data_IF_572620426103
#
_entry.id   IF_572620426103
#
_cell.length_a   1.000
_cell.length_b   1.000
_cell.length_c   1.000
_cell.angle_alpha   90.00
_cell.angle_beta   90.00
_cell.angle_gamma   90.00
#
_symmetry.space_group_name_H-M   'P 1'
#
loop_
_entity.id
_entity.type
_entity.pdbx_description
1 polymer ?
#
# COMPACT_ATOMS: atom_id res chain seq x y z
N UNK A 1 30.02 0.13 11.33
CA UNK A 1 29.80 0.91 12.35
C UNK A 1 28.57 0.35 12.91
N UNK A 2 27.37 0.57 11.39
CA UNK A 2 26.31 0.81 11.45
C UNK A 2 25.23 -0.69 11.71
N UNK A 3 26.32 -2.03 11.39
CA UNK A 3 25.51 -3.18 11.90
C UNK A 3 25.82 -3.50 13.59
N UNK A 4 26.52 -2.04 14.06
CA UNK A 4 26.89 -2.66 15.80
C UNK A 4 25.73 -1.93 16.22
N UNK A 5 25.20 -0.93 15.55
CA UNK A 5 24.21 0.05 15.95
C UNK A 5 22.95 -1.00 16.35
N UNK A 6 22.57 -1.63 15.02
CA UNK A 6 21.10 -2.39 15.27
C UNK A 6 21.30 -3.85 16.27
N UNK A 7 22.55 -3.86 16.52
CA UNK A 7 22.83 -5.11 17.66
C UNK A 7 22.22 -4.35 18.99
N UNK A 8 23.36 -3.49 19.05
CA UNK A 8 23.29 -2.74 20.41
C UNK A 8 21.63 -2.16 21.17
N UNK A 9 20.77 -1.60 19.76
CA UNK A 9 19.39 -1.63 20.19
C UNK A 9 18.82 -2.51 20.41
N UNK A 10 19.16 -3.72 19.58
CA UNK A 10 18.43 -5.11 20.41
C UNK A 10 19.23 -5.77 21.88
N UNK A 11 20.46 -5.32 21.76
CA UNK A 11 20.73 -5.44 23.08
C UNK A 11 20.68 -4.57 24.12
N UNK A 12 20.14 -3.33 24.03
CA UNK A 12 20.02 -2.26 25.23
C UNK A 12 18.43 -2.46 25.17
N UNK A 13 17.70 -3.20 23.69
CA UNK A 13 15.88 -3.18 24.20
C UNK A 13 15.92 -4.72 24.92
N UNK A 14 16.97 -5.40 25.09
CA UNK A 14 16.95 -6.86 25.84
C UNK A 14 16.93 -6.35 27.47
N UNK A 15 16.23 -5.55 28.24
CA UNK A 15 15.65 -5.81 29.25
C UNK A 15 14.21 -5.67 29.14
N UNK A 16 13.48 -6.75 29.69
CA UNK A 16 12.30 -6.83 29.90
C UNK A 16 11.04 -6.61 28.27
N UNK A 17 11.22 -7.03 27.62
CA UNK A 17 10.14 -7.59 26.72
C UNK A 17 9.73 -8.99 26.55
N UNK A 18 8.96 -9.31 27.24
CA UNK A 18 8.97 -11.19 26.73
C UNK A 18 8.51 -11.51 26.06
N UNK A 19 9.20 -12.13 24.63
CA UNK A 19 8.98 -12.12 23.57
C UNK A 19 7.48 -13.29 23.51
N UNK A 20 6.55 -12.71 23.16
CA UNK A 20 4.83 -13.38 22.71
C UNK A 20 5.32 -14.78 22.19
N UNK A 21 5.70 -14.22 21.26
CA UNK A 21 6.08 -15.67 20.03
C UNK A 21 7.03 -15.59 19.53
N UNK A 22 7.52 -16.50 18.73
CA UNK A 22 8.55 -16.42 17.41
C UNK A 22 8.52 -17.64 16.52
N UNK A 23 8.73 -17.57 15.64
CA UNK A 23 9.17 -19.03 14.34
C UNK A 23 9.63 -18.31 13.01
N UNK A 24 9.47 -19.22 12.41
CA UNK A 24 9.71 -19.03 10.49
C UNK A 24 8.83 -18.35 10.09
N UNK A 25 9.25 -17.38 8.71
CA UNK A 25 8.46 -16.78 7.87
C UNK A 25 8.94 -16.79 6.22
N UNK A 26 9.59 -17.55 6.40
CA UNK A 26 10.16 -17.80 5.04
C UNK A 26 11.40 -18.82 5.56
N UNK A 27 12.51 -18.91 3.92
CA UNK A 27 13.05 -20.04 4.37
C UNK A 27 14.52 -19.60 4.89
N UNK A 28 14.54 -18.56 4.96
CA UNK A 28 15.76 -18.05 6.32
C UNK A 28 15.39 -16.89 6.77
N UNK A 29 13.89 -16.86 7.39
CA UNK A 29 13.27 -15.60 7.76
C UNK A 29 12.77 -15.99 9.21
N UNK A 30 13.11 -15.22 10.06
CA UNK A 30 12.23 -15.45 11.24
C UNK A 30 11.81 -14.31 11.89
N UNK A 31 10.75 -14.32 12.78
CA UNK A 31 9.98 -13.62 13.05
C UNK A 31 9.88 -13.33 14.75
N UNK A 32 9.79 -12.69 15.45
CA UNK A 32 9.99 -12.27 17.01
C UNK A 32 8.68 -11.15 16.89
N UNK A 33 7.68 -11.68 18.00
CA UNK A 33 6.46 -10.79 18.43
C UNK A 33 6.39 -10.40 20.26
N UNK A 34 6.74 -9.25 20.44
CA UNK A 34 7.01 -8.47 21.89
C UNK A 34 5.60 -8.26 22.50
N UNK A 35 5.22 -8.57 23.11
CA UNK A 35 4.20 -7.90 24.40
C UNK A 35 3.75 -6.95 24.29
N UNK A 36 4.50 -5.85 23.80
CA UNK A 36 3.84 -4.73 23.58
C UNK A 36 3.56 -4.39 21.96
N UNK A 37 3.67 -5.46 21.14
CA UNK A 37 2.89 -5.60 20.04
C UNK A 37 3.81 -5.06 18.95
N UNK A 38 5.19 -5.21 19.11
CA UNK A 38 6.40 -5.10 18.25
C UNK A 38 6.64 -6.37 17.20
N UNK A 39 6.82 -6.54 16.31
CA UNK A 39 6.84 -7.42 14.96
C UNK A 39 7.76 -7.09 14.62
N UNK A 40 9.07 -8.21 14.45
CA UNK A 40 10.42 -8.46 14.48
C UNK A 40 10.64 -9.25 13.06
N UNK A 41 10.87 -8.59 11.80
CA UNK A 41 10.88 -9.94 11.02
C UNK A 41 12.93 -9.96 10.44
N UNK A 42 13.12 -10.85 10.85
CA UNK A 42 14.83 -10.66 10.94
C UNK A 42 15.44 -12.51 9.71
N UNK A 43 16.83 -11.94 8.97
CA UNK A 43 17.36 -12.52 8.05
C UNK A 43 17.13 -12.40 6.50
N UNK A 44 18.01 -13.34 5.71
CA UNK A 44 18.19 -13.05 4.49
C UNK A 44 17.09 -13.74 3.46
N UNK A 45 16.09 -12.47 2.59
CA UNK A 45 15.62 -13.24 1.47
C UNK A 45 13.88 -12.85 1.62
N UNK A 46 13.23 -13.67 0.83
CA UNK A 46 11.85 -13.61 0.61
C UNK A 46 11.15 -13.78 1.78
N UNK A 47 9.85 -13.02 1.97
CA UNK A 47 8.81 -13.82 3.19
C UNK A 47 7.97 -15.07 2.30
N UNK A 48 7.15 -15.69 3.09
CA UNK A 48 6.45 -16.74 2.78
C UNK A 48 5.32 -16.13 2.26
N UNK A 49 4.64 -16.60 1.41
CA UNK A 49 3.46 -15.96 0.81
C UNK A 49 2.38 -16.99 1.83
N UNK A 50 1.15 -15.76 1.98
CA UNK A 50 0.04 -16.61 2.72
C UNK A 50 -1.41 -16.37 2.42
N UNK A 51 -2.71 -17.06 3.05
CA UNK A 51 -3.72 -17.25 2.09
C UNK A 51 -5.11 -16.77 3.04
N UNK A 52 -5.82 -16.93 2.98
CA UNK A 52 -6.88 -17.16 3.89
C UNK A 52 -6.96 -18.37 4.38
N UNK A 53 -6.36 -19.57 3.62
CA UNK A 53 -6.48 -21.32 4.03
C UNK A 53 -4.95 -21.21 4.79
N UNK A 54 -4.22 -20.38 4.37
CA UNK A 54 -2.71 -20.71 4.79
C UNK A 54 -2.07 -19.17 5.65
N UNK A 55 -3.00 -18.80 6.87
CA UNK A 55 -2.41 -17.52 7.25
C UNK A 55 -1.11 -17.33 8.23
N UNK A 56 -0.74 -15.92 8.17
CA UNK A 56 0.22 -15.90 8.72
C UNK A 56 0.62 -16.07 10.34
N UNK A 57 1.85 -16.54 10.35
CA UNK A 57 1.67 -16.65 12.03
C UNK A 57 0.98 -16.18 12.92
N UNK A 58 1.21 -14.30 12.83
CA UNK A 58 0.69 -13.65 13.66
C UNK A 58 -0.89 -12.92 13.57
N UNK A 59 -1.43 -13.92 12.38
CA UNK A 59 -2.86 -13.05 11.92
C UNK A 59 -4.31 -13.52 12.94
N UNK A 60 -3.74 -14.30 14.04
CA UNK A 60 -4.85 -14.06 15.54
C UNK A 60 -4.76 -13.11 16.13
N UNK A 61 -4.60 -12.01 15.90
CA UNK A 61 -4.18 -11.15 16.65
C UNK A 61 -3.65 -10.20 17.26
N UNK A 62 -3.31 -9.99 16.69
CA UNK A 62 -2.30 -9.45 17.63
C UNK A 62 -2.47 -8.47 17.44
N UNK A 63 -2.38 -7.81 19.11
CA UNK A 63 -1.96 -5.76 18.66
C UNK A 63 -0.50 -5.80 18.69
N UNK A 64 -0.66 -6.12 16.81
CA UNK A 64 0.69 -5.62 16.07
C UNK A 64 0.23 -4.00 15.73
N UNK A 65 1.50 -3.69 16.93
CA UNK A 65 1.11 -1.57 16.72
C UNK A 65 2.34 -1.25 15.57
N UNK A 66 3.59 -1.86 15.91
CA UNK A 66 4.70 -2.02 14.58
C UNK A 66 5.65 -2.82 14.15
N UNK A 67 5.98 -2.71 12.73
CA UNK A 67 6.30 -3.74 12.37
C UNK A 67 8.16 -3.20 12.04
N UNK A 68 9.44 -4.40 12.19
CA UNK A 68 10.67 -3.74 11.98
C UNK A 68 10.95 -5.31 10.59
N UNK A 69 11.64 -4.69 9.66
CA UNK A 69 12.07 -5.48 8.84
C UNK A 69 13.31 -5.51 8.66
N UNK A 70 14.21 -6.46 8.57
CA UNK A 70 15.89 -6.54 8.73
C UNK A 70 16.05 -5.79 7.11
N UNK A 71 17.15 -5.23 7.13
CA UNK A 71 17.80 -4.70 5.83
C UNK A 71 18.25 -5.73 4.99
N UNK A 72 17.86 -7.30 4.58
CA UNK A 72 18.08 -8.11 3.97
C UNK A 72 16.83 -8.78 3.32
N UNK A 73 15.62 -8.28 3.99
CA UNK A 73 14.52 -9.34 3.62
C UNK A 73 14.35 -8.69 2.06
N UNK A 74 13.94 -9.19 1.18
CA UNK A 74 13.92 -9.08 -0.52
C UNK A 74 12.47 -8.58 -0.55
N UNK A 75 11.76 -9.31 0.02
CA UNK A 75 10.06 -9.35 -0.52
C UNK A 75 9.45 -9.60 0.33
N UNK A 76 7.85 -8.97 0.43
CA UNK A 76 6.93 -8.49 1.46
C UNK A 76 5.68 -9.93 0.95
N UNK A 77 6.00 -10.94 1.46
CA UNK A 77 4.70 -11.59 0.70
C UNK A 77 3.10 -11.69 0.61
N UNK A 78 2.38 -12.43 -0.27
CA UNK A 78 1.18 -12.60 -0.15
C UNK A 78 0.47 -12.35 1.21
N UNK A 79 -0.54 -11.19 1.35
CA UNK A 79 -1.23 -11.44 2.88
C UNK A 79 -0.35 -11.45 4.10
N UNK A 80 1.14 -11.24 3.87
CA UNK A 80 1.68 -11.15 5.21
C UNK A 80 1.29 -10.44 6.55
N UNK A 81 0.94 -9.38 6.17
CA UNK A 81 0.07 -8.48 7.33
C UNK A 81 -1.66 -7.80 7.23
N UNK A 82 -1.66 -8.85 6.42
CA UNK A 82 -3.22 -8.49 6.36
C UNK A 82 -4.01 -8.61 7.77
N UNK A 83 -5.17 -7.66 7.87
CA UNK A 83 -5.70 -7.33 9.43
C UNK A 83 -4.83 -6.99 10.61
N UNK A 84 -3.83 -6.59 10.23
CA UNK A 84 -3.16 -5.77 11.62
C UNK A 84 -3.42 -5.04 11.66
N UNK A 85 -4.71 -4.48 12.21
CA UNK A 85 -5.55 -3.28 12.13
C UNK A 85 -5.29 -2.35 13.04
N UNK A 86 -4.37 -2.79 14.31
CA UNK A 86 -3.42 -2.04 15.25
C UNK A 86 -2.49 -1.56 14.94
N UNK A 87 -1.56 -1.94 13.54
CA UNK A 87 -0.63 -1.26 12.94
C UNK A 87 -0.83 0.60 12.98
N UNK A 88 0.39 0.92 13.45
CA UNK A 88 0.38 2.36 13.35
C UNK A 88 1.50 2.86 12.33
N UNK A 89 2.91 1.88 12.50
CA UNK A 89 3.79 1.97 11.79
C UNK A 89 4.57 1.06 11.29
N UNK A 90 4.98 0.99 10.06
CA UNK A 90 5.67 -0.11 9.30
C UNK A 90 7.42 0.88 8.32
N UNK A 91 8.13 0.05 8.76
CA UNK A 91 9.72 0.54 8.32
C UNK A 91 9.71 -0.88 7.24
N UNK A 92 9.82 -0.18 5.78
CA UNK A 92 10.30 -0.85 4.87
C UNK A 92 11.62 -0.74 4.24
N UNK A 93 12.77 -1.66 4.48
CA UNK A 93 14.25 -1.23 3.91
C UNK A 93 14.05 -1.18 2.31
N UNK A 94 14.92 -0.46 2.15
CA UNK A 94 15.68 -0.85 0.77
C UNK A 94 15.86 -1.62 0.24
N UNK A 95 15.84 -2.86 1.02
CA UNK A 95 16.16 -4.59 0.29
C UNK A 95 15.20 -4.90 -0.16
N UNK A 96 13.82 -3.98 0.07
CA UNK A 96 12.49 -5.06 -0.65
C UNK A 96 12.39 -4.33 -2.12
N UNK A 97 12.11 -5.28 -2.97
CA UNK A 97 11.65 -5.29 -4.36
C UNK A 97 10.07 -5.23 -4.94
N UNK A 98 9.41 -6.17 -4.00
CA UNK A 98 8.44 -5.96 -4.14
C UNK A 98 7.10 -6.41 -2.94
N UNK A 99 6.09 -5.82 -2.61
CA UNK A 99 5.49 -6.16 -1.91
C UNK A 99 3.78 -6.87 -2.58
N UNK A 100 3.80 -7.74 -1.98
CA UNK A 100 2.85 -8.72 -2.53
C UNK A 100 1.03 -8.54 -2.11
N UNK A 101 0.33 -9.14 -2.88
CA UNK A 101 -1.44 -9.28 -2.75
C UNK A 101 -1.83 -9.22 -1.37
N UNK A 102 -2.36 -8.01 -1.24
CA UNK A 102 -2.88 -8.32 0.63
C UNK A 102 -2.04 -7.93 1.48
N UNK A 103 -1.06 -7.59 1.06
CA UNK A 103 0.18 -7.64 2.17
C UNK A 103 -0.05 -6.58 3.55
N UNK A 104 -0.81 -5.64 2.89
CA UNK A 104 -1.12 -4.69 3.91
C UNK A 104 -2.44 -4.54 4.24
N UNK A 105 -3.43 -5.16 3.65
CA UNK A 105 -4.95 -4.92 3.52
C UNK A 105 -5.23 -5.16 5.00
N UNK A 106 -6.26 -4.05 5.33
CA UNK A 106 -7.07 -4.03 6.42
C UNK A 106 -6.12 -3.21 7.61
N UNK A 107 -4.83 -3.07 7.45
CA UNK A 107 -3.73 -2.30 8.36
C UNK A 107 -4.74 -0.96 8.70
N UNK A 108 -5.72 -0.76 9.28
CA UNK A 108 -7.10 0.70 9.43
C UNK A 108 -6.34 1.74 9.91
N UNK A 109 -4.99 1.49 11.29
CA UNK A 109 -4.77 2.30 11.70
C UNK A 109 -3.23 3.00 11.38
N UNK A 110 -2.86 2.39 10.39
CA UNK A 110 -2.00 2.86 9.62
C UNK A 110 -1.83 4.03 9.38
N UNK A 111 -1.45 5.24 9.57
CA UNK A 111 -1.53 6.48 9.05
C UNK A 111 -0.54 7.00 8.18
N UNK A 112 0.65 6.15 8.11
CA UNK A 112 2.00 6.99 7.39
C UNK A 112 2.47 6.01 6.62
N UNK A 113 2.92 6.13 5.40
CA UNK A 113 3.70 5.22 4.67
C UNK A 113 4.51 5.73 3.79
N UNK A 114 5.55 5.27 4.24
CA UNK A 114 7.00 5.61 3.13
C UNK A 114 7.59 3.76 2.35
N UNK A 115 6.99 4.22 0.72
CA UNK A 115 7.84 3.05 -0.23
C UNK A 115 8.87 3.39 -0.67
N UNK A 116 10.20 2.65 -0.11
CA UNK A 116 11.16 2.62 -0.88
C UNK A 116 11.38 2.91 -2.38
N UNK A 117 12.44 3.58 -2.46
CA UNK A 117 12.52 3.61 -4.17
C UNK A 117 13.04 2.02 -4.82
N UNK A 118 13.20 1.47 -4.23
CA UNK A 118 13.63 -0.36 -4.43
C UNK A 118 12.55 -1.35 -4.95
N UNK A 119 11.14 -0.51 -4.37
CA UNK A 119 9.94 -1.55 -4.45
C UNK A 119 9.66 -1.06 -5.83
N UNK A 120 9.85 -2.07 -6.88
CA UNK A 120 9.12 -2.50 -7.90
C UNK A 120 7.80 -2.94 -8.59
N UNK A 121 7.46 -3.25 -7.64
CA UNK A 121 5.99 -4.03 -7.68
C UNK A 121 5.09 -4.10 -6.54
N UNK A 122 3.72 -3.34 -6.20
CA UNK A 122 2.55 -2.90 -5.51
C UNK A 122 1.85 -3.95 -5.93
N UNK A 123 1.33 -5.11 -5.04
CA UNK A 123 0.33 -6.18 -5.34
C UNK A 123 -0.80 -5.97 -5.68
N UNK A 124 -1.59 -6.54 -5.71
CA UNK A 124 -3.13 -6.15 -6.04
C UNK A 124 -3.85 -6.22 -4.38
N UNK A 125 -4.70 -4.96 -3.95
CA UNK A 125 -5.11 -4.80 -2.95
C UNK A 125 -3.99 -4.66 -1.75
N UNK A 126 -2.67 -4.31 -2.27
CA UNK A 126 -1.90 -4.30 -0.88
C UNK A 126 -1.77 -3.60 0.27
N UNK A 127 -2.47 -1.95 0.04
CA UNK A 127 -2.95 -1.60 0.63
C UNK A 127 -4.49 -0.97 1.15
N UNK A 128 -5.01 -1.79 0.64
CA UNK A 128 -6.25 -1.41 0.47
C UNK A 128 -7.19 -1.91 1.94
N UNK A 129 -8.10 -0.94 1.85
CA UNK A 129 -8.79 -0.83 3.62
C UNK A 129 -7.72 0.05 4.84
N UNK A 130 -6.69 0.98 4.31
CA UNK A 130 -5.89 1.28 5.36
C UNK A 130 -6.45 2.62 5.38
N UNK A 131 -7.39 2.48 6.52
CA UNK A 131 -9.04 3.52 6.64
C UNK A 131 -8.11 4.89 7.05
N UNK A 132 -6.98 5.12 7.65
CA UNK A 132 -6.15 5.94 8.27
C UNK A 132 -4.59 6.83 7.39
N UNK A 133 -4.76 5.96 6.56
CA UNK A 133 -3.89 6.13 5.91
C UNK A 133 -4.18 7.70 5.46
N UNK A 134 -3.36 9.10 5.44
CA UNK A 134 -3.47 10.16 4.78
C UNK A 134 -3.08 10.85 3.59
N UNK A 135 -2.13 10.12 3.30
CA UNK A 135 -1.32 10.42 1.72
C UNK A 135 -0.25 8.69 2.02
N UNK A 136 0.06 9.19 0.16
CA UNK A 136 1.37 8.17 -0.02
C UNK A 136 2.00 8.56 -1.40
N UNK A 137 3.04 8.10 -1.30
CA UNK A 137 4.05 8.64 -2.69
C UNK A 137 4.78 7.50 -3.07
N UNK A 138 3.92 6.89 -4.44
CA UNK A 138 4.63 6.00 -4.94
C UNK A 138 5.86 6.37 -5.97
N UNK A 139 6.85 5.19 -5.61
CA UNK A 139 8.69 5.24 -6.08
C UNK A 139 8.17 5.59 -7.41
N UNK A 140 8.72 5.83 -7.59
CA UNK A 140 9.29 6.44 -9.55
C UNK A 140 9.63 4.63 -9.91
N UNK A 141 10.25 3.92 -9.17
CA UNK A 141 10.58 2.23 -9.55
C UNK A 141 9.31 1.60 -9.99
N UNK A 142 7.95 2.08 -9.57
CA UNK A 142 6.91 1.45 -10.10
C UNK A 142 6.37 1.39 -11.52
N UNK A 143 5.67 0.98 -12.59
CA UNK A 143 4.86 1.28 -13.37
C UNK A 143 3.63 1.04 -13.38
N UNK A 144 3.26 0.26 -12.54
CA UNK A 144 1.71 -0.08 -12.49
C UNK A 144 1.00 0.00 -11.09
N UNK A 145 -0.03 0.45 -10.95
CA UNK A 145 -0.93 0.77 -9.84
C UNK A 145 -1.65 -0.50 -9.99
N UNK A 146 -1.45 -1.65 -8.85
CA UNK A 146 -2.40 -2.87 -9.53
C UNK A 146 -3.78 -2.98 -8.91
N UNK A 147 -4.41 -3.48 -9.23
CA UNK A 147 -6.09 -3.71 -9.04
C UNK A 147 -6.37 -3.51 -7.11
N UNK A 148 -6.51 -2.25 -6.90
CA UNK A 148 -7.47 -2.06 -5.53
C UNK A 148 -6.34 -1.63 -4.90
N UNK A 149 -4.95 -1.09 -5.26
CA UNK A 149 -3.83 -1.40 -4.41
C UNK A 149 -4.22 -0.43 -2.97
N UNK A 150 -4.94 0.73 -3.33
CA UNK A 150 -5.12 1.63 -2.51
C UNK A 150 -6.88 1.68 -1.95
N UNK A 151 -7.42 0.38 -2.58
CA UNK A 151 -8.50 0.80 -2.85
C UNK A 151 -9.08 1.35 -0.96
N UNK A 152 -10.05 1.76 -0.77
CA UNK A 152 -10.51 1.60 0.78
C UNK A 152 -9.92 2.84 1.69
N UNK A 153 -8.84 3.68 1.33
CA UNK A 153 -7.98 4.02 1.84
C UNK A 153 -8.70 5.80 2.42
N UNK A 154 -9.95 5.73 3.45
CA UNK A 154 -11.30 6.31 2.97
C UNK A 154 -10.42 8.04 3.24
N UNK A 155 -9.22 8.54 4.34
CA UNK A 155 -8.68 9.02 4.88
C UNK A 155 -7.46 9.84 3.98
N UNK A 156 -7.08 8.91 2.69
CA UNK A 156 -6.49 10.11 2.09
C UNK A 156 -6.67 11.03 1.22
N UNK A 157 -5.65 11.78 1.50
CA UNK A 157 -6.06 13.15 0.93
C UNK A 157 -5.55 13.83 -0.18
N UNK A 158 -3.91 12.67 -0.25
CA UNK A 158 -3.51 13.49 -1.59
C UNK A 158 -2.63 11.85 -2.30
N UNK A 159 -2.23 11.76 -3.35
CA UNK A 159 -1.26 11.02 -4.14
C UNK A 159 -0.32 11.24 -4.83
N UNK A 160 0.68 11.14 -5.06
CA UNK A 160 1.70 11.62 -6.19
C UNK A 160 1.62 9.80 -6.74
N UNK A 161 1.24 10.20 -8.38
CA UNK A 161 1.58 9.18 -9.01
C UNK A 161 2.43 9.75 -9.88
N UNK A 162 3.85 8.53 -10.16
CA UNK A 162 5.31 9.05 -10.66
C UNK A 162 5.06 9.26 -12.48
N UNK A 163 5.44 9.84 -12.97
CA UNK A 163 5.92 9.45 -14.63
C UNK A 163 6.28 8.38 -14.92
N UNK A 164 6.64 7.52 -13.72
CA UNK A 164 7.18 6.32 -14.63
C UNK A 164 5.78 4.92 -14.82
N UNK A 165 4.55 5.33 -13.98
CA UNK A 165 3.45 4.56 -13.85
C UNK A 165 2.58 5.25 -15.71
N UNK A 166 2.35 3.26 -15.90
CA UNK A 166 1.48 3.56 -17.16
C UNK A 166 -0.02 3.43 -17.24
N UNK A 167 -0.41 2.39 -15.99
CA UNK A 167 -1.18 1.87 -15.79
C UNK A 167 -1.75 2.20 -14.09
N UNK A 168 -2.84 2.52 -14.15
CA UNK A 168 -3.60 2.37 -13.35
C UNK A 168 -4.71 1.16 -13.43
N UNK A 169 -4.83 0.46 -11.81
CA UNK A 169 -5.58 -0.75 -12.34
C UNK A 169 -7.06 -0.57 -11.45
N UNK A 170 -7.98 -1.67 -12.21
CA UNK A 170 -9.29 -1.53 -11.65
C UNK A 170 -9.32 -1.07 -10.16
N UNK A 171 -10.32 -0.42 -9.76
CA UNK A 171 -10.24 0.21 -8.31
C UNK A 171 -9.16 0.43 -7.78
N UNK A 172 -8.27 0.88 -8.00
CA UNK A 172 -6.68 1.13 -7.30
C UNK A 172 -7.09 2.25 -6.46
N UNK A 173 -8.20 3.41 -6.61
CA UNK A 173 -8.14 4.12 -5.30
C UNK A 173 -9.92 4.40 -5.45
N UNK A 174 -10.37 3.45 -5.22
CA UNK A 174 -12.22 3.42 -5.14
C UNK A 174 -12.28 3.56 -3.86
N UNK A 175 -13.10 4.48 -3.30
CA UNK A 175 -13.56 4.91 -2.18
C UNK A 175 -12.43 5.48 -1.06
N UNK A 176 -11.89 6.09 -2.10
CA UNK A 176 -10.83 7.29 -1.34
C UNK A 176 -11.16 8.53 -0.95
N UNK A 177 -12.43 8.40 -0.09
CA UNK A 177 -13.50 9.19 0.24
C UNK A 177 -13.20 10.85 0.51
N UNK A 178 -11.60 11.28 1.11
CA UNK A 178 -11.06 12.23 1.36
C UNK A 178 -10.37 12.90 -0.10
N UNK A 179 -10.27 12.34 -1.14
CA UNK A 179 -9.26 12.39 -2.28
C UNK A 179 -10.06 14.10 -2.68
N UNK A 180 -9.32 14.74 -2.89
CA UNK A 180 -9.96 16.05 -3.53
C UNK A 180 -8.83 16.32 -4.75
N UNK A 181 -8.02 16.04 -5.24
CA UNK A 181 -7.67 16.35 -6.57
C UNK A 181 -6.48 15.16 -7.07
N UNK A 182 -6.68 14.75 -8.04
CA UNK A 182 -5.29 14.09 -8.55
C UNK A 182 -4.94 14.12 -9.89
N UNK A 183 -3.80 14.30 -9.69
CA UNK A 183 -2.74 14.57 -11.44
C UNK A 183 -2.53 13.29 -11.83
N UNK A 184 -2.77 12.64 -13.31
CA UNK A 184 -2.76 11.73 -13.54
C UNK A 184 -1.08 12.25 -14.35
N UNK A 185 -0.44 11.71 -14.74
CA UNK A 185 0.81 12.17 -15.64
C UNK A 185 0.72 11.33 -16.84
N UNK A 186 1.49 12.05 -17.53
CA UNK A 186 1.26 11.83 -19.23
C UNK A 186 1.81 10.23 -19.62
N UNK A 187 2.77 9.67 -18.91
CA UNK A 187 2.84 8.57 -19.24
C UNK A 187 1.91 7.82 -19.34
N UNK A 188 0.82 8.01 -18.26
CA UNK A 188 -0.14 7.09 -18.09
C UNK A 188 -1.45 6.80 -19.19
N UNK A 189 -1.34 5.77 -20.18
CA UNK A 189 -2.40 5.24 -20.89
C UNK A 189 -3.84 4.68 -20.46
N UNK A 190 -3.48 3.40 -19.67
CA UNK A 190 -4.61 2.87 -19.30
C UNK A 190 -4.66 3.46 -17.85
N UNK A 191 -6.51 3.19 -17.56
CA UNK A 191 -7.26 3.76 -16.28
C UNK A 191 -8.31 2.67 -15.95
N UNK A 192 -8.08 1.82 -15.38
CA UNK A 192 -9.24 0.44 -14.96
C UNK A 192 -10.38 1.36 -14.31
N UNK A 193 -11.56 -0.02 -14.31
CA UNK A 193 -12.82 0.33 -14.00
C UNK A 193 -13.24 0.43 -12.95
N UNK A 194 -13.58 1.55 -12.41
CA UNK A 194 -13.97 2.27 -10.73
C UNK A 194 -12.78 2.56 -10.31
N UNK A 195 -11.37 2.88 -11.32
CA UNK A 195 -10.26 3.16 -10.43
C UNK A 195 -10.47 4.53 -9.25
N UNK A 196 -11.15 5.57 -9.72
CA UNK A 196 -11.50 6.63 -8.70
C UNK A 196 -13.16 6.76 -8.06
N UNK A 197 -13.33 5.37 -8.34
CA UNK A 197 -15.21 5.61 -7.93
C UNK A 197 -15.62 5.90 -6.44
N UNK A 198 -16.28 6.31 -6.22
CA UNK A 198 -16.85 6.69 -4.34
C UNK A 198 -15.60 7.65 -4.16
N UNK A 199 -14.80 8.71 -4.56
CA UNK A 199 -13.57 9.66 -4.32
C UNK A 199 -14.78 10.73 -4.00
N UNK A 200 -15.25 10.97 -2.67
CA UNK A 200 -16.80 11.43 -2.88
C UNK A 200 -16.14 13.34 -2.84
N UNK A 201 -14.83 13.63 -2.01
CA UNK A 201 -14.24 14.86 -2.37
C UNK A 201 -13.35 15.30 -3.52
N UNK A 202 -13.58 14.40 -4.16
CA UNK A 202 -12.65 14.81 -5.27
C UNK A 202 -13.56 15.53 -6.39
N UNK A 203 -12.82 17.17 -6.21
CA UNK A 203 -13.11 18.02 -7.24
C UNK A 203 -12.75 18.20 -8.79
N UNK A 204 -11.52 17.84 -8.43
CA UNK A 204 -10.41 18.27 -9.55
C UNK A 204 -9.56 16.86 -10.18
N UNK A 205 -9.66 16.25 -11.49
CA UNK A 205 -8.93 15.53 -11.97
C UNK A 205 -8.46 16.12 -13.17
N UNK A 206 -6.73 15.81 -13.40
CA UNK A 206 -6.07 15.98 -14.87
C UNK A 206 -6.35 15.29 -15.32
N UNK A 207 -6.58 15.17 -16.61
CA UNK A 207 -6.55 13.57 -17.23
C UNK A 207 -5.71 13.86 -18.37
N UNK A 208 -4.54 13.21 -18.44
CA UNK A 208 -3.70 13.28 -20.24
C UNK A 208 -3.92 12.91 -21.39
N UNK A 209 -3.53 13.64 -22.22
CA UNK A 209 -3.67 12.93 -24.02
C UNK A 209 -3.74 11.50 -24.01
N UNK A 210 -2.48 11.38 -23.08
CA UNK A 210 -2.13 9.73 -23.35
C UNK A 210 -3.17 8.59 -23.18
N UNK A 211 -3.86 8.80 -21.80
CA UNK A 211 -5.02 8.05 -21.75
C UNK A 211 -6.38 8.33 -22.80
N UNK A 212 -6.69 7.15 -23.67
CA UNK A 212 -7.37 7.17 -24.66
C UNK A 212 -8.88 6.63 -24.27
N UNK A 213 -8.84 6.47 -23.37
CA UNK A 213 -10.06 5.28 -22.55
C UNK A 213 -10.35 5.48 -21.44
N UNK A 214 -11.34 5.34 -20.91
CA UNK A 214 -11.76 6.02 -19.56
C UNK A 214 -13.40 4.61 -19.45
N UNK A 215 -13.23 4.36 -18.70
CA UNK A 215 -14.62 3.21 -18.65
C UNK A 215 -15.73 4.28 -17.70
N UNK A 216 -16.62 3.73 -18.32
CA UNK A 216 -18.10 4.44 -17.49
C UNK A 216 -18.18 5.02 -15.89
N UNK A 217 -17.60 3.83 -15.00
CA UNK A 217 -17.95 3.94 -13.57
C UNK A 217 -16.48 4.04 -13.05
N UNK A 218 -15.47 4.43 -13.71
CA UNK A 218 -14.03 5.29 -13.26
C UNK A 218 -14.17 6.14 -12.58
N UNK A 219 -14.96 7.01 -12.30
CA UNK A 219 -15.81 8.50 -11.46
C UNK A 219 -16.67 8.29 -10.72
N UNK A 220 -17.20 6.92 -11.07
CA UNK A 220 -18.91 6.58 -10.69
C UNK A 220 -18.97 7.53 -8.70
N UNK A 221 -20.24 8.21 -8.29
CA UNK A 221 -20.19 8.91 -7.38
C UNK A 221 -19.44 9.95 -6.99
N UNK A 222 -18.38 10.80 -7.33
CA UNK A 222 -17.59 11.70 -7.21
C UNK A 222 -18.57 12.80 -7.27
N UNK A 223 -17.73 13.91 -6.58
CA UNK A 223 -18.34 15.62 -6.71
C UNK A 223 -17.91 15.98 -7.65
N UNK A 224 -17.57 15.09 -8.73
CA UNK A 224 -16.59 16.00 -9.74
C UNK A 224 -17.80 16.92 -11.02
N UNK A 225 -17.65 18.13 -10.63
CA UNK A 225 -18.16 18.62 -11.55
C UNK A 225 -17.35 18.77 -12.59
N UNK A 226 -17.76 17.90 -14.27
CA UNK A 226 -17.49 18.09 -15.38
C UNK A 226 -16.21 19.59 -15.95
N UNK A 227 -15.09 19.54 -15.15
CA UNK A 227 -14.19 20.45 -16.02
C UNK A 227 -12.73 19.71 -16.44
N UNK A 228 -13.43 19.01 -17.63
CA UNK A 228 -12.17 17.96 -18.09
C UNK A 228 -11.27 19.15 -18.98
N UNK A 229 -10.29 19.59 -18.57
CA UNK A 229 -9.58 20.15 -19.76
C UNK A 229 -9.02 19.49 -20.81
N UNK A 230 -10.37 18.44 -21.51
CA UNK A 230 -10.05 17.95 -22.48
C UNK A 230 -11.15 18.75 -23.87
N UNK A 231 -10.09 19.26 -24.90
CA UNK A 231 -10.49 19.37 -25.78
C UNK A 231 -10.88 18.69 -26.31
N UNK A 232 -12.32 18.16 -27.29
CA UNK A 232 -12.40 16.88 -28.16
C UNK A 232 -12.85 15.86 -27.86
N UNK A 233 -13.69 15.85 -26.18
CA UNK A 233 -13.70 14.17 -26.18
C UNK A 233 -15.08 14.16 -25.54
N UNK A 234 -16.15 13.82 -26.12
CA UNK A 234 -17.53 13.00 -26.08
C UNK A 234 -17.08 12.02 -24.92
N UNK A 235 -17.21 12.05 -23.34
CA UNK A 235 -17.54 11.28 -22.81
C UNK A 235 -18.62 11.13 -22.34
N UNK A 236 -19.47 9.66 -22.52
CA UNK A 236 -21.03 9.49 -22.15
C UNK A 236 -21.18 10.12 -20.79
N UNK A 237 -22.38 10.76 -20.40
CA UNK A 237 -23.00 11.81 -19.70
C UNK A 237 -23.04 10.46 -18.45
N UNK A 238 -22.34 11.07 -17.57
CA UNK A 238 -22.68 9.98 -16.51
C UNK A 238 -23.67 10.50 -15.81
N UNK A 239 -24.43 9.37 -16.04
CA UNK A 239 -26.21 9.17 -15.05
C UNK A 239 -25.74 9.76 -13.67
N UNK A 240 -26.32 10.74 -12.78
CA UNK A 240 -26.36 11.31 -11.80
C UNK A 240 -27.37 9.88 -10.96
#
# INVERSE_FOLDING_TARGET
>A
MKQIYILLIALLMGLSANAKSSGTCGPNLKWHLTDDGVLTISGKGGMTDYSYSNRSPWYDGQNIKRIIIDDSVTTIGDDAFNECSALTSVNIPNSVRAIGNDAFRGCSSLTSLTIPNSVTTIGKYAFSYCRALTSVTIPNSVTTIADGAFGSCYALTSVTIPNSVTTIGDGAFSSCGALTSVTIPSSVTTIGKSAFSYCRALTSVTIPNSVTTIADDTFYNCIYNHRTTKTNQKYPSVNL
#
